data_IF_725154012112
#
_entry.id   IF_725154012112
#
_cell.length_a   1.000
_cell.length_b   1.000
_cell.length_c   1.000
_cell.angle_alpha   90.00
_cell.angle_beta   90.00
_cell.angle_gamma   90.00
#
_symmetry.space_group_name_H-M   'P 1'
#
loop_
_entity.id
_entity.type
_entity.pdbx_description
1 polymer ?
#
# COMPACT_ATOMS: atom_id res chain seq x y z
N UNK A 1 -47.51 33.66 -18.12
CA UNK A 1 -46.37 34.64 -19.07
C UNK A 1 -44.64 33.86 -18.74
N UNK A 2 -44.13 32.91 -19.01
CA UNK A 2 -42.99 32.34 -19.05
C UNK A 2 -41.82 33.61 -19.41
N UNK A 3 -41.23 33.83 -19.41
CA UNK A 3 -40.09 34.67 -19.40
C UNK A 3 -38.86 33.62 -20.64
N UNK A 4 -39.03 34.44 -21.72
CA UNK A 4 -37.40 33.66 -22.11
C UNK A 4 -36.15 33.50 -21.56
N UNK A 5 -35.37 32.21 -21.34
CA UNK A 5 -34.41 31.97 -21.07
C UNK A 5 -33.68 33.04 -21.72
N UNK A 6 -32.70 33.47 -21.45
CA UNK A 6 -31.33 34.62 -21.96
C UNK A 6 -30.63 33.57 -20.84
N UNK A 7 -29.23 33.94 -22.08
CA UNK A 7 -27.62 33.30 -21.78
C UNK A 7 -27.10 34.33 -21.44
N UNK A 8 -26.89 34.08 -19.68
CA UNK A 8 -25.62 35.13 -19.06
C UNK A 8 -24.71 35.07 -19.84
N UNK A 9 -24.11 35.51 -20.25
CA UNK A 9 -22.69 36.01 -20.28
C UNK A 9 -22.22 37.75 -19.79
N UNK A 10 -21.21 36.93 -19.01
CA UNK A 10 -20.31 37.83 -18.12
C UNK A 10 -18.93 37.36 -17.54
N UNK A 11 -18.23 38.24 -16.83
CA UNK A 11 -17.04 37.60 -16.57
C UNK A 11 -16.93 36.42 -15.82
N UNK A 12 -18.31 35.96 -14.96
CA UNK A 12 -17.92 34.62 -14.86
C UNK A 12 -17.74 33.30 -15.74
N UNK A 13 -17.54 33.69 -16.82
CA UNK A 13 -17.57 32.90 -18.09
C UNK A 13 -15.71 32.99 -18.27
N UNK A 14 -15.17 33.94 -17.91
CA UNK A 14 -13.71 33.74 -17.84
C UNK A 14 -13.26 32.51 -17.21
N UNK A 15 -13.39 31.91 -16.34
CA UNK A 15 -12.49 30.80 -15.33
C UNK A 15 -13.14 29.53 -17.20
N UNK A 16 -14.42 29.46 -17.38
CA UNK A 16 -14.90 28.28 -18.30
C UNK A 16 -13.79 28.95 -19.86
N UNK A 17 -13.60 29.81 -20.43
CA UNK A 17 -12.84 29.94 -21.27
C UNK A 17 -11.13 29.68 -21.08
N UNK A 18 -10.41 30.01 -19.94
CA UNK A 18 -9.97 29.61 -19.63
C UNK A 18 -9.24 27.91 -19.81
N UNK A 19 -10.36 27.67 -19.32
CA UNK A 19 -10.69 26.11 -19.36
C UNK A 19 -10.47 25.37 -20.63
N UNK A 20 -10.89 26.16 -21.39
CA UNK A 20 -11.29 25.25 -22.84
C UNK A 20 -9.90 25.99 -23.34
N UNK A 21 -9.52 26.82 -23.14
CA UNK A 21 -8.28 27.10 -23.85
C UNK A 21 -7.31 25.88 -22.99
N UNK A 22 -6.71 26.00 -21.98
CA UNK A 22 -6.21 24.60 -21.80
C UNK A 22 -6.56 23.47 -22.40
N UNK A 23 -7.74 22.96 -22.57
CA UNK A 23 -7.99 21.78 -23.27
C UNK A 23 -7.56 21.74 -24.36
N UNK A 24 -7.53 23.48 -24.93
CA UNK A 24 -7.28 23.10 -26.79
C UNK A 24 -5.35 23.33 -26.52
N UNK A 25 -4.87 23.78 -25.82
CA UNK A 25 -3.39 23.78 -25.49
C UNK A 25 -2.62 22.21 -25.30
N UNK A 26 -3.43 21.30 -24.77
CA UNK A 26 -3.58 20.22 -24.16
C UNK A 26 -3.90 19.00 -25.56
N UNK A 27 -4.78 19.48 -26.28
CA UNK A 27 -5.27 18.62 -27.66
C UNK A 27 -4.38 18.75 -28.36
N UNK A 28 -4.05 20.02 -28.80
CA UNK A 28 -2.64 20.35 -29.38
C UNK A 28 -1.61 19.58 -29.38
N UNK A 29 -1.02 19.58 -27.65
CA UNK A 29 0.35 19.02 -27.69
C UNK A 29 -0.23 17.51 -28.05
N UNK A 30 -1.12 16.73 -27.45
CA UNK A 30 -1.28 15.49 -27.69
C UNK A 30 -1.43 15.11 -29.07
N UNK A 31 -2.05 15.54 -30.07
CA UNK A 31 -2.02 15.53 -31.22
C UNK A 31 -1.01 15.92 -32.23
N UNK A 32 0.15 16.93 -31.79
CA UNK A 32 1.43 16.92 -32.56
C UNK A 32 2.42 16.28 -32.40
N UNK A 33 2.29 15.48 -30.80
CA UNK A 33 2.85 14.41 -30.29
C UNK A 33 3.45 13.42 -31.69
N UNK A 34 4.47 13.39 -31.63
CA UNK A 34 5.05 12.29 -32.51
C UNK A 34 6.12 11.25 -31.12
N UNK A 35 5.90 10.12 -31.66
CA UNK A 35 6.51 9.42 -30.99
C UNK A 35 7.64 8.31 -31.83
N UNK A 36 8.43 7.94 -31.76
CA UNK A 36 9.62 7.11 -32.50
C UNK A 36 9.49 5.89 -32.43
N UNK A 37 9.40 4.90 -33.25
CA UNK A 37 9.34 3.72 -33.50
C UNK A 37 9.02 2.79 -32.11
N UNK A 38 8.80 2.51 -31.30
CA UNK A 38 8.51 1.67 -29.68
C UNK A 38 10.10 0.98 -29.88
N UNK A 39 10.62 1.30 -28.98
CA UNK A 39 11.81 1.04 -28.58
C UNK A 39 11.63 -0.28 -27.66
N UNK A 40 11.56 -0.99 -27.83
CA UNK A 40 11.66 -2.41 -26.62
C UNK A 40 13.28 -2.26 -25.99
N UNK A 41 12.97 -3.36 -24.81
CA UNK A 41 14.90 -3.93 -24.90
C UNK A 41 14.84 -4.25 -26.08
N UNK A 42 16.82 -4.57 -25.78
CA UNK A 42 17.66 -5.56 -26.33
C UNK A 42 17.70 -6.39 -26.56
N UNK A 43 17.46 -6.71 -27.57
CA UNK A 43 17.55 -8.39 -27.92
C UNK A 43 18.67 -9.00 -26.63
N UNK A 44 18.17 -10.55 -26.16
CA UNK A 44 19.01 -10.96 -24.87
C UNK A 44 19.18 -10.14 -23.89
N UNK A 45 18.50 -9.23 -23.62
CA UNK A 45 18.33 -8.34 -22.34
C UNK A 45 17.40 -9.20 -21.41
N UNK A 46 18.15 -9.43 -19.73
CA UNK A 46 17.00 -10.64 -18.78
C UNK A 46 16.70 -9.76 -17.97
N UNK A 47 15.28 -8.91 -18.43
CA UNK A 47 14.42 -8.30 -17.65
C UNK A 47 14.72 -8.78 -16.20
N UNK A 48 14.30 -10.29 -16.01
CA UNK A 48 13.74 -10.81 -14.41
C UNK A 48 15.29 -10.56 -13.99
N UNK A 49 16.71 -11.05 -14.04
CA UNK A 49 17.53 -11.00 -13.60
C UNK A 49 18.05 -9.59 -13.42
N UNK A 50 17.46 -8.30 -14.47
CA UNK A 50 17.82 -7.09 -13.80
C UNK A 50 16.98 -6.33 -12.88
N UNK A 51 15.80 -6.68 -12.76
CA UNK A 51 14.63 -6.50 -11.43
C UNK A 51 15.71 -7.06 -10.57
N UNK A 52 15.89 -8.70 -10.45
CA UNK A 52 16.60 -9.37 -9.07
C UNK A 52 17.93 -8.43 -8.32
N UNK A 53 19.00 -8.05 -9.32
CA UNK A 53 19.69 -6.83 -9.19
C UNK A 53 19.58 -5.64 -8.74
N UNK A 54 18.01 -5.08 -9.33
CA UNK A 54 17.98 -3.82 -8.74
C UNK A 54 17.20 -4.31 -7.06
N UNK A 55 16.71 -4.99 -6.78
CA UNK A 55 15.72 -5.25 -5.33
C UNK A 55 17.40 -5.34 -4.55
N UNK A 56 18.45 -5.93 -4.76
CA UNK A 56 19.39 -5.58 -3.46
C UNK A 56 20.14 -4.37 -3.90
N UNK A 57 20.53 -3.40 -4.72
CA UNK A 57 21.09 -2.27 -5.53
C UNK A 57 22.63 -3.06 -6.05
N UNK A 58 22.74 -3.77 -6.75
CA UNK A 58 23.45 -4.83 -7.23
C UNK A 58 23.52 -4.03 -8.85
N UNK A 59 24.94 -3.40 -9.49
CA UNK A 59 24.97 -2.93 -10.90
C UNK A 59 25.48 -4.11 -11.85
N UNK A 60 24.69 -4.45 -11.90
CA UNK A 60 24.78 -6.04 -12.50
C UNK A 60 23.74 -6.30 -13.44
N UNK A 61 22.54 -5.59 -14.49
CA UNK A 61 21.58 -5.81 -14.94
C UNK A 61 22.13 -5.09 -16.13
N UNK A 62 21.21 -6.02 -17.32
CA UNK A 62 21.47 -5.62 -18.47
C UNK A 62 20.36 -4.23 -18.80
N UNK A 63 19.66 -4.15 -17.71
CA UNK A 63 19.10 -2.91 -17.77
C UNK A 63 19.17 -1.96 -16.89
N UNK A 64 19.55 -0.52 -17.12
CA UNK A 64 19.44 0.42 -16.01
C UNK A 64 17.92 0.04 -15.42
N UNK A 65 17.89 0.22 -14.11
CA UNK A 65 16.67 0.16 -13.46
C UNK A 65 17.20 1.15 -11.78
N UNK A 66 16.47 1.70 -11.37
CA UNK A 66 16.70 2.19 -9.89
C UNK A 66 16.34 1.22 -8.47
N UNK A 67 17.00 1.58 -7.43
CA UNK A 67 17.41 0.78 -6.45
C UNK A 67 15.82 0.53 -5.46
N UNK A 68 15.87 -0.94 -5.43
CA UNK A 68 14.39 -0.83 -4.59
C UNK A 68 14.49 -2.05 -3.23
N UNK A 69 16.01 -1.37 -2.75
CA UNK A 69 16.19 -1.79 -1.43
C UNK A 69 15.48 -1.96 -0.33
N UNK A 70 15.17 -0.68 -0.26
CA UNK A 70 14.05 -0.14 0.65
C UNK A 70 12.97 -1.30 0.87
N UNK A 71 12.72 -0.82 -0.77
CA UNK A 71 11.10 -1.48 -0.53
C UNK A 71 11.34 -3.06 -0.21
N UNK A 72 12.35 -3.96 -0.61
CA UNK A 72 12.60 -4.85 -0.28
C UNK A 72 12.65 -5.13 1.16
N UNK A 73 13.14 -4.47 1.75
CA UNK A 73 13.35 -4.72 3.02
C UNK A 73 12.18 -4.43 4.23
N UNK A 74 11.43 -3.49 3.74
CA UNK A 74 10.22 -3.15 4.84
C UNK A 74 8.93 -4.37 4.27
N UNK A 75 9.21 -5.11 3.09
CA UNK A 75 8.73 -6.09 3.31
C UNK A 75 8.55 -7.50 3.34
N UNK A 76 10.31 -7.56 3.92
CA UNK A 76 11.28 -8.67 4.69
C UNK A 76 10.56 -8.35 6.15
N UNK A 77 10.52 -7.07 6.50
CA UNK A 77 10.29 -6.92 8.01
C UNK A 77 8.46 -7.51 8.40
N UNK A 78 7.97 -6.73 7.46
CA UNK A 78 6.44 -6.75 7.10
C UNK A 78 5.81 -8.10 7.65
N UNK A 79 7.14 -8.98 6.44
CA UNK A 79 6.03 -10.62 6.40
C UNK A 79 6.97 -11.32 7.46
N UNK A 80 8.03 -10.77 8.52
CA UNK A 80 8.47 -11.59 9.22
C UNK A 80 7.55 -11.32 10.39
N UNK A 81 7.18 -9.84 11.15
CA UNK A 81 5.90 -9.42 11.75
C UNK A 81 4.44 -10.05 11.61
N UNK A 82 4.55 -10.10 10.53
CA UNK A 82 2.94 -10.85 10.03
C UNK A 82 3.34 -12.15 10.45
N UNK A 83 4.32 -13.06 10.37
CA UNK A 83 4.35 -14.49 10.78
C UNK A 83 4.18 -14.37 12.24
N UNK A 84 5.57 -13.64 12.70
CA UNK A 84 5.16 -14.17 14.26
C UNK A 84 3.92 -13.69 14.74
N UNK A 85 3.57 -12.64 14.32
CA UNK A 85 2.01 -12.21 14.33
C UNK A 85 0.89 -13.54 14.73
N UNK A 86 1.00 -13.87 13.21
CA UNK A 86 0.08 -15.42 12.86
C UNK A 86 0.48 -16.72 13.97
N UNK A 87 1.84 -16.93 14.31
CA UNK A 87 2.24 -17.88 15.28
C UNK A 87 1.85 -17.45 16.67
N UNK A 88 1.72 -16.56 16.77
CA UNK A 88 1.74 -16.29 18.26
C UNK A 88 0.25 -16.14 18.59
N UNK A 89 -0.73 -15.68 17.79
CA UNK A 89 -2.32 -15.77 17.52
C UNK A 89 -2.56 -17.21 17.75
N UNK A 90 -2.09 -18.30 16.80
CA UNK A 90 -2.24 -19.30 16.64
C UNK A 90 -2.02 -20.24 18.32
N UNK A 91 -1.03 -19.72 18.41
CA UNK A 91 -1.30 -20.53 20.01
C UNK A 91 -1.84 -20.42 21.07
N UNK A 92 -2.56 -21.62 21.19
CA UNK A 92 -3.50 -21.08 22.71
C UNK A 92 -2.67 -21.56 23.83
N UNK A 93 -2.48 -20.76 24.76
CA UNK A 93 -2.14 -21.61 26.08
C UNK A 93 -2.46 -23.03 26.90
N UNK A 94 -1.98 -23.51 26.64
CA UNK A 94 -2.49 -25.03 27.40
C UNK A 94 -2.65 -24.95 28.69
N UNK A 95 -3.65 -25.06 28.92
CA UNK A 95 -4.81 -25.07 30.38
C UNK A 95 -3.66 -26.18 31.75
N UNK A 96 -2.19 -25.65 31.59
CA UNK A 96 -1.49 -26.35 32.70
C UNK A 96 -0.70 -25.16 33.91
N UNK A 97 -1.54 -23.73 34.06
CA UNK A 97 -0.65 -22.67 34.49
C UNK A 97 -1.67 -22.35 35.58
N UNK A 98 -2.88 -22.69 36.07
CA UNK A 98 -3.67 -21.70 36.83
C UNK A 98 -4.95 -21.69 35.69
N UNK A 99 -5.54 -22.69 36.21
CA UNK A 99 -7.18 -22.37 36.04
C UNK A 99 -7.52 -21.37 37.00
N UNK A 100 -7.64 -20.05 36.35
CA UNK A 100 -7.89 -19.54 37.29
C UNK A 100 -9.33 -19.41 37.62
N UNK A 101 -9.65 -19.83 38.66
CA UNK A 101 -10.84 -20.14 39.52
C UNK A 101 -11.34 -18.88 39.48
N UNK A 102 -12.58 -18.62 38.77
CA UNK A 102 -13.36 -17.57 39.01
C UNK A 102 -14.35 -18.24 40.20
N UNK A 103 -13.68 -18.61 41.30
CA UNK A 103 -14.07 -19.16 42.75
C UNK A 103 -14.20 -18.14 43.97
N UNK A 104 -13.91 -16.65 43.73
CA UNK A 104 -13.44 -15.59 44.14
C UNK A 104 -12.73 -15.83 45.56
N UNK A 105 -11.51 -16.66 45.20
CA UNK A 105 -11.00 -17.14 46.18
C UNK A 105 -10.72 -18.08 47.66
N UNK A 106 -12.24 -18.66 47.29
CA UNK A 106 -12.48 -19.60 47.94
C UNK A 106 -11.28 -21.17 48.37
N UNK A 107 -11.03 -21.39 47.39
CA UNK A 107 -10.08 -22.71 47.39
C UNK A 107 -8.53 -22.18 48.33
N UNK A 108 -8.13 -20.77 47.78
CA UNK A 108 -7.07 -19.96 48.20
C UNK A 108 -7.44 -19.98 49.95
N UNK A 109 -8.69 -19.52 49.96
CA UNK A 109 -8.84 -19.23 51.86
C UNK A 109 -9.16 -20.87 52.41
N UNK A 110 -9.54 -21.96 51.97
CA UNK A 110 -9.90 -23.23 52.34
C UNK A 110 -8.34 -23.74 52.56
N UNK A 111 -7.23 -23.51 51.71
CA UNK A 111 -6.11 -24.02 51.70
C UNK A 111 -5.28 -23.14 52.52
N UNK A 112 -5.20 -21.71 52.54
CA UNK A 112 -4.54 -21.12 53.47
C UNK A 112 -4.62 -21.06 55.26
N UNK A 113 -6.54 -20.99 55.10
CA UNK A 113 -6.48 -20.97 56.27
C UNK A 113 -7.95 -22.06 57.06
N UNK A 114 -7.40 -23.06 56.44
CA UNK A 114 -8.29 -24.05 56.88
C UNK A 114 -9.99 -24.30 57.14
N UNK A 115 -10.66 -25.02 56.43
CA UNK A 115 -11.75 -25.21 56.52
C UNK A 115 -12.65 -25.34 57.99
N UNK A 116 -12.93 -24.57 58.51
CA UNK A 116 -14.07 -25.06 59.53
C UNK A 116 -15.24 -24.83 58.97
N UNK A 117 -16.22 -25.43 58.76
CA UNK A 117 -17.86 -25.12 58.65
C UNK A 117 -18.63 -24.34 59.23
#
# INVERSE_FOLDING_TARGET
>A
MTTKPELNLGSHLLPGLAAAALFVVMAATVLSASFPDPQGFAEGANITASIGYAMFNLSLGDVPGESFLVAFLVIAVTLDVALDGAVHLATRESDDGRTLLADGGRELKRTLFGGEE
#
